data_IF_096887161845
#
_entry.id   IF_096887161845
#
_cell.length_a   1.000
_cell.length_b   1.000
_cell.length_c   1.000
_cell.angle_alpha   90.00
_cell.angle_beta   90.00
_cell.angle_gamma   90.00
#
_symmetry.space_group_name_H-M   'P 1'
#
loop_
_entity.id
_entity.type
_entity.pdbx_description
1 polymer ?
#
# COMPACT_ATOMS: atom_id res chain seq x y z
N UNK A 1 17.88 8.97 -11.02
CA UNK A 1 16.64 7.93 -10.79
C UNK A 1 15.95 7.56 -12.06
N UNK A 2 16.06 6.12 -12.53
CA UNK A 2 14.74 6.17 -14.08
C UNK A 2 13.63 6.21 -13.38
N UNK A 3 12.65 6.55 -14.72
CA UNK A 3 11.37 6.63 -14.21
C UNK A 3 10.55 5.87 -15.47
N UNK A 4 9.28 5.65 -14.75
CA UNK A 4 8.73 4.46 -15.00
C UNK A 4 6.96 4.69 -15.05
N UNK A 5 6.50 4.43 -16.06
CA UNK A 5 4.95 4.72 -16.25
C UNK A 5 4.11 3.96 -15.38
N UNK A 6 2.87 3.93 -14.91
CA UNK A 6 1.90 3.78 -14.00
C UNK A 6 1.35 2.75 -15.19
N UNK A 7 0.98 1.97 -15.61
CA UNK A 7 0.26 0.95 -16.52
C UNK A 7 -0.02 1.81 -17.57
N UNK A 8 -1.09 1.92 -18.21
CA UNK A 8 -1.42 2.62 -19.01
C UNK A 8 -1.33 4.02 -18.67
N UNK A 9 -1.42 4.29 -17.62
CA UNK A 9 -1.92 6.12 -17.16
C UNK A 9 -1.07 7.26 -17.93
N UNK A 10 -1.33 8.04 -17.51
CA UNK A 10 -0.06 9.33 -17.83
C UNK A 10 1.03 9.19 -16.97
N UNK A 11 0.82 8.71 -15.87
CA UNK A 11 1.01 8.89 -14.38
C UNK A 11 3.03 8.43 -14.72
N UNK A 12 4.27 9.20 -15.17
CA UNK A 12 5.16 8.63 -14.63
C UNK A 12 6.18 8.76 -13.18
N UNK A 13 6.53 7.60 -12.25
CA UNK A 13 7.31 7.96 -11.28
C UNK A 13 8.58 7.33 -11.46
N UNK A 14 9.35 7.65 -10.17
CA UNK A 14 10.75 6.98 -9.64
C UNK A 14 10.53 5.38 -9.66
N UNK A 15 11.84 5.20 -10.22
CA UNK A 15 11.67 3.35 -10.21
C UNK A 15 11.91 2.81 -8.41
N UNK A 16 12.15 3.74 -7.70
CA UNK A 16 11.95 3.07 -6.32
C UNK A 16 10.62 4.51 -5.74
N UNK A 17 9.70 3.17 -5.43
CA UNK A 17 8.24 3.91 -4.16
C UNK A 17 8.68 3.95 -2.68
N UNK A 18 8.79 4.98 -1.95
CA UNK A 18 8.46 5.29 -0.78
C UNK A 18 7.59 4.71 0.20
N UNK A 19 7.76 3.43 0.77
CA UNK A 19 6.40 3.12 1.53
C UNK A 19 6.96 3.57 3.12
N UNK A 20 5.84 4.00 3.64
CA UNK A 20 5.62 4.52 4.82
C UNK A 20 4.88 4.04 6.21
N UNK A 21 4.70 2.28 5.85
CA UNK A 21 4.29 1.71 6.73
C UNK A 21 4.68 1.53 8.18
N UNK A 22 5.66 1.93 9.09
CA UNK A 22 6.28 1.74 10.05
C UNK A 22 5.84 3.66 10.56
N UNK A 23 5.41 4.41 10.19
CA UNK A 23 5.71 6.00 10.30
C UNK A 23 4.55 6.03 11.27
N UNK A 24 4.69 6.53 12.91
CA UNK A 24 3.76 6.53 13.77
C UNK A 24 3.75 5.96 14.65
N UNK A 25 4.62 4.75 15.00
CA UNK A 25 4.51 3.46 15.42
C UNK A 25 5.80 2.84 15.72
N UNK A 26 7.00 2.57 14.82
CA UNK A 26 7.99 2.28 14.87
C UNK A 26 9.06 3.69 14.70
N UNK A 27 8.69 4.32 14.01
CA UNK A 27 9.27 5.85 13.33
C UNK A 27 8.37 6.70 13.99
N UNK A 28 8.72 7.23 14.59
CA UNK A 28 8.34 8.99 15.10
C UNK A 28 8.08 9.82 14.22
N UNK A 29 7.60 10.92 13.83
CA UNK A 29 7.47 12.05 12.85
C UNK A 29 8.41 12.57 12.71
N UNK A 30 9.75 13.15 13.33
CA UNK A 30 10.34 13.42 12.98
C UNK A 30 11.94 12.99 12.50
N UNK A 31 11.73 11.89 12.75
CA UNK A 31 12.90 10.83 11.90
C UNK A 31 11.74 10.23 10.73
N UNK A 32 10.38 10.03 10.63
CA UNK A 32 9.60 10.22 9.27
C UNK A 32 10.11 11.28 8.41
N UNK A 33 9.88 12.61 8.72
CA UNK A 33 10.13 13.73 8.18
C UNK A 33 11.64 13.76 7.55
N UNK A 34 12.73 13.59 8.11
CA UNK A 34 13.80 13.31 7.85
C UNK A 34 14.36 11.83 6.61
N UNK A 35 13.36 11.18 6.45
CA UNK A 35 13.44 9.71 5.26
C UNK A 35 12.58 10.30 4.44
N UNK A 36 11.75 11.36 4.55
CA UNK A 36 11.49 11.60 3.70
C UNK A 36 11.86 12.23 2.74
N UNK A 37 12.33 13.43 3.30
CA UNK A 37 13.08 14.84 2.67
C UNK A 37 14.89 14.26 2.20
N UNK A 38 14.96 13.00 2.64
CA UNK A 38 16.33 12.56 2.53
C UNK A 38 15.85 11.63 0.91
N UNK A 39 14.60 11.11 0.91
CA UNK A 39 14.20 10.33 -0.34
C UNK A 39 13.53 10.83 -1.13
N UNK A 40 12.86 12.04 -1.33
CA UNK A 40 12.76 13.06 -2.14
C UNK A 40 13.75 14.35 -2.59
N UNK A 41 14.69 14.44 -1.91
CA UNK A 41 16.02 15.28 -2.25
C UNK A 41 16.63 13.88 -3.11
N UNK A 42 16.90 12.81 -2.98
CA UNK A 42 17.18 11.62 -4.00
C UNK A 42 16.57 11.37 -5.14
N UNK A 43 15.52 12.07 -5.35
CA UNK A 43 14.36 12.06 -6.75
C UNK A 43 13.73 10.45 -6.66
N UNK A 44 13.49 10.56 -5.16
CA UNK A 44 11.89 9.31 -5.01
C UNK A 44 10.45 10.61 -5.23
N UNK A 45 9.90 10.25 -6.01
CA UNK A 45 8.74 11.23 -5.91
C UNK A 45 7.15 10.07 -5.57
N UNK A 46 7.77 8.75 -5.91
CA UNK A 46 6.41 8.32 -5.48
C UNK A 46 6.32 7.34 -3.92
N UNK A 47 5.46 7.90 -3.41
CA UNK A 47 5.38 7.48 -1.87
C UNK A 47 4.10 6.69 -1.35
N UNK A 48 4.28 5.46 -0.80
CA UNK A 48 3.02 4.53 -0.61
C UNK A 48 2.79 4.71 1.18
N UNK A 49 1.03 4.94 1.29
CA UNK A 49 0.64 4.56 2.24
C UNK A 49 -0.99 3.88 2.59
N UNK A 50 -1.16 4.35 3.66
CA UNK A 50 -2.65 3.36 3.58
C UNK A 50 -3.17 3.92 4.80
N UNK A 51 -5.01 3.52 4.69
CA UNK A 51 -5.93 4.27 5.57
C UNK A 51 -5.24 3.96 6.98
N UNK A 52 -5.30 2.21 7.23
CA UNK A 52 -4.60 1.81 8.12
C UNK A 52 -3.67 1.39 8.98
N UNK A 53 -2.70 2.11 8.33
CA UNK A 53 -1.00 1.73 8.75
C UNK A 53 -1.52 3.15 10.15
N UNK A 54 -0.16 3.18 10.54
CA UNK A 54 1.21 2.27 11.12
C UNK A 54 0.63 0.46 10.82
N UNK A 55 1.64 -0.32 10.76
CA UNK A 55 1.50 -1.78 10.90
C UNK A 55 2.73 -2.07 12.26
N UNK A 56 2.32 -2.74 13.51
CA UNK A 56 1.12 -3.75 13.26
C UNK A 56 0.21 -2.85 13.87
N UNK A 57 -1.39 -2.79 12.79
CA UNK A 57 -2.30 -1.94 13.30
C UNK A 57 -2.64 -1.83 15.08
N UNK A 58 -2.89 -1.24 15.63
CA UNK A 58 -3.24 -0.57 17.19
C UNK A 58 -4.39 0.80 16.46
N UNK A 59 -5.57 0.47 17.57
CA UNK A 59 -6.44 1.83 17.51
C UNK A 59 -6.08 2.93 18.08
N UNK A 60 -5.09 2.93 18.93
CA UNK A 60 -4.35 4.33 19.12
C UNK A 60 -3.39 5.32 17.81
N UNK A 61 -3.38 3.86 17.25
CA UNK A 61 -2.24 5.40 16.22
C UNK A 61 -2.69 4.78 14.64
N UNK A 62 -3.62 4.14 14.48
CA UNK A 62 -4.72 3.72 12.87
C UNK A 62 -4.83 5.10 12.10
N UNK A 63 -4.31 5.33 11.19
CA UNK A 63 -4.63 6.71 10.63
C UNK A 63 -2.93 7.51 10.41
N UNK A 64 -2.33 7.48 11.87
CA UNK A 64 -1.79 8.35 11.88
C UNK A 64 0.12 8.07 11.45
N UNK A 65 0.37 7.32 10.28
CA UNK A 65 0.91 7.35 8.96
C UNK A 65 0.86 8.34 7.77
N UNK A 66 -1.05 8.23 7.41
CA UNK A 66 -1.47 9.14 6.22
C UNK A 66 -1.51 10.89 7.26
N UNK A 67 -1.50 11.08 8.34
CA UNK A 67 -1.37 12.46 8.71
C UNK A 67 0.09 12.81 9.08
N UNK A 68 0.90 12.10 9.24
CA UNK A 68 2.56 12.16 9.09
C UNK A 68 2.74 12.74 7.74
N UNK A 69 2.29 11.95 6.80
CA UNK A 69 2.76 11.86 5.87
C UNK A 69 2.01 13.39 4.88
N UNK A 70 0.73 14.09 5.42
CA UNK A 70 -0.27 15.23 5.20
C UNK A 70 0.68 16.31 5.81
N UNK A 71 0.96 16.52 6.82
CA UNK A 71 1.90 17.33 7.23
C UNK A 71 3.30 17.41 6.92
N UNK A 72 3.98 16.72 6.40
CA UNK A 72 4.80 16.61 5.94
C UNK A 72 4.93 17.46 4.45
N UNK A 73 3.60 17.16 3.45
CA UNK A 73 3.79 17.56 2.31
C UNK A 73 3.00 18.99 2.79
N UNK A 74 2.54 19.02 3.60
CA UNK A 74 2.20 20.87 3.81
C UNK A 74 3.54 21.45 4.41
N UNK A 75 4.50 20.91 5.25
CA UNK A 75 5.25 21.54 5.60
C UNK A 75 6.47 22.16 4.83
N UNK A 76 6.42 21.17 3.63
CA UNK A 76 7.60 21.18 2.28
C UNK A 76 6.53 21.64 0.94
N UNK A 77 5.29 22.21 1.15
CA UNK A 77 4.93 23.07 -0.23
C UNK A 77 4.82 21.88 -1.26
N UNK A 78 5.40 20.78 -1.23
CA UNK A 78 5.95 20.11 -2.20
C UNK A 78 4.72 19.01 -2.73
N UNK A 79 3.01 18.96 -2.47
CA UNK A 79 2.14 17.86 -2.99
C UNK A 79 2.56 17.68 -4.40
N UNK A 80 2.61 18.57 -5.33
CA UNK A 80 2.32 18.62 -6.98
C UNK A 80 3.29 17.93 -7.22
N UNK A 81 4.51 17.75 -6.78
CA UNK A 81 5.58 17.44 -7.06
C UNK A 81 6.14 15.51 -5.83
N UNK A 82 4.99 15.19 -5.25
CA UNK A 82 4.53 13.83 -5.43
C UNK A 82 3.57 13.55 -5.59
N UNK A 83 3.88 11.86 -6.20
CA UNK A 83 2.73 11.25 -6.71
C UNK A 83 2.51 10.47 -5.41
N UNK A 84 1.79 10.65 -4.81
CA UNK A 84 0.76 9.98 -3.77
C UNK A 84 -0.22 8.55 -3.53
N UNK A 85 0.33 7.94 -3.59
CA UNK A 85 -0.66 6.50 -3.32
C UNK A 85 -1.56 6.42 -1.92
N UNK A 86 -2.45 5.65 -1.96
CA UNK A 86 -3.03 5.17 0.10
C UNK A 86 -4.04 3.97 -0.87
N UNK A 87 -4.81 3.52 0.38
CA UNK A 87 -5.30 2.11 0.27
C UNK A 87 -6.49 2.58 1.12
N UNK A 88 -7.31 1.58 0.17
CA UNK A 88 -8.64 1.13 1.13
C UNK A 88 -8.48 -0.28 1.87
N UNK A 89 -8.90 -0.11 2.88
CA UNK A 89 -9.00 -1.93 3.48
C UNK A 89 -10.49 -2.57 3.09
N UNK A 90 -9.89 -4.18 2.87
CA UNK A 90 -11.20 -4.70 2.63
C UNK A 90 -11.28 -5.56 3.81
N UNK A 91 -12.32 -6.58 3.77
CA UNK A 91 -12.68 -7.08 4.91
C UNK A 91 -11.85 -7.11 6.28
N UNK A 92 -12.41 -6.48 7.28
CA UNK A 92 -11.33 -6.93 8.46
C UNK A 92 -10.98 -8.11 8.75
N UNK A 93 -11.77 -9.24 8.90
CA UNK A 93 -11.42 -10.56 9.00
C UNK A 93 -10.68 -10.67 10.59
N UNK A 94 -11.37 -9.86 11.10
CA UNK A 94 -11.31 -9.74 12.69
C UNK A 94 -9.46 -9.27 13.05
N UNK A 95 -9.32 -8.80 12.30
CA UNK A 95 -7.63 -7.95 12.44
C UNK A 95 -7.20 -6.73 12.74
N UNK A 96 -8.53 -6.06 11.83
CA UNK A 96 -8.42 -4.55 12.35
C UNK A 96 -9.63 -4.29 13.25
N UNK A 97 -9.28 -3.52 13.85
CA UNK A 97 -9.86 -2.97 15.40
C UNK A 97 -10.49 -1.88 14.80
N UNK A 98 -11.66 -0.97 15.77
CA UNK A 98 -11.73 -0.12 15.43
C UNK A 98 -10.49 1.00 16.14
N UNK A 99 -10.47 2.24 15.68
CA UNK A 99 -11.74 3.11 15.05
C UNK A 99 -11.85 3.06 13.45
N UNK A 100 -11.31 2.38 13.22
CA UNK A 100 -11.57 2.40 10.92
C UNK A 100 -12.41 1.86 10.77
N UNK A 101 -13.85 2.51 10.57
CA UNK A 101 -14.66 2.44 10.53
C UNK A 101 -15.58 1.28 11.36
N UNK A 102 -15.75 1.49 12.29
CA UNK A 102 -15.37 0.35 13.59
C UNK A 102 -15.40 -1.02 13.19
N UNK A 103 -14.44 -1.04 12.65
CA UNK A 103 -14.03 -2.86 12.31
C UNK A 103 -15.09 -3.16 11.36
N UNK A 104 -15.65 -2.34 10.50
CA UNK A 104 -16.97 -2.85 9.47
C UNK A 104 -15.73 -1.92 7.85
N UNK A 105 -14.77 -2.82 7.83
CA UNK A 105 -14.52 -2.65 6.57
C UNK A 105 -14.22 -3.78 5.77
N UNK A 106 -14.83 -2.72 4.04
CA UNK A 106 -15.44 -3.41 3.29
C UNK A 106 -15.34 -2.80 1.60
N UNK A 107 -15.10 -3.10 0.46
CA UNK A 107 -14.82 -2.37 -0.68
C UNK A 107 -16.71 -2.20 -1.18
N UNK A 108 -17.32 -2.16 -0.39
CA UNK A 108 -18.59 -1.82 -1.23
C UNK A 108 -18.59 0.23 -1.22
N UNK A 109 -19.62 0.62 -1.92
CA UNK A 109 -19.48 2.20 -2.48
C UNK A 109 -19.65 2.62 -0.79
N UNK A 110 -20.45 2.37 0.17
CA UNK A 110 -20.41 2.98 1.02
C UNK A 110 -18.58 3.44 2.02
N UNK A 111 -18.58 1.82 1.76
CA UNK A 111 -16.52 1.95 2.78
C UNK A 111 -15.94 2.71 1.80
N UNK A 112 -15.70 2.55 0.68
CA UNK A 112 -14.71 3.17 -0.46
C UNK A 112 -14.83 4.60 -0.01
N UNK A 113 -16.11 5.31 -0.32
CA UNK A 113 -16.55 6.51 -0.20
C UNK A 113 -16.14 7.20 1.16
N UNK A 114 -16.35 6.35 2.43
CA UNK A 114 -16.28 7.02 3.76
C UNK A 114 -14.68 7.29 3.94
N UNK A 115 -14.06 6.09 3.45
CA UNK A 115 -12.53 5.29 3.04
C UNK A 115 -11.78 6.74 2.55
N UNK A 116 -11.99 7.19 1.44
CA UNK A 116 -11.56 7.66 0.85
C UNK A 116 -11.57 9.48 1.44
N UNK A 117 -12.45 10.01 1.66
CA UNK A 117 -12.76 11.04 2.55
C UNK A 117 -11.79 11.36 3.72
N UNK A 118 -11.79 10.65 4.24
CA UNK A 118 -11.06 10.09 5.64
C UNK A 118 -9.49 10.23 5.47
N UNK A 119 -8.87 9.81 4.18
CA UNK A 119 -7.68 9.78 3.88
C UNK A 119 -7.23 10.92 3.60
N UNK A 120 -8.37 11.80 2.30
CA UNK A 120 -8.07 13.02 1.98
C UNK A 120 -8.03 13.73 3.21
N UNK A 121 -8.78 13.64 4.43
CA UNK A 121 -8.80 14.60 5.17
C UNK A 121 -7.22 14.43 6.29
N UNK A 122 -6.66 13.40 6.43
CA UNK A 122 -5.67 12.72 6.95
C UNK A 122 -4.48 13.44 6.31
N UNK A 123 -4.26 13.48 5.11
CA UNK A 123 -3.32 13.58 3.81
C UNK A 123 -3.52 15.18 3.64
N UNK A 124 -4.22 15.86 4.34
CA UNK A 124 -4.34 17.25 3.75
C UNK A 124 -4.17 17.75 2.23
N UNK A 125 -5.03 16.67 1.67
CA UNK A 125 -5.14 17.11 0.25
C UNK A 125 -6.61 16.59 -0.87
N UNK A 126 -6.40 16.95 -1.75
CA UNK A 126 -8.23 17.36 -2.45
C UNK A 126 -7.76 16.33 -3.09
N UNK A 127 -6.83 15.28 -3.73
CA UNK A 127 -6.64 14.61 -4.50
C UNK A 127 -5.73 13.19 -4.44
N UNK A 128 -5.88 12.33 -4.79
CA UNK A 128 -4.93 11.12 -4.65
C UNK A 128 -4.55 10.76 -5.74
N UNK A 129 -3.45 10.30 -6.02
CA UNK A 129 -2.29 9.93 -7.25
C UNK A 129 -2.42 8.88 -7.51
N UNK A 130 -2.66 7.37 -6.81
CA UNK A 130 -2.85 6.16 -7.01
C UNK A 130 -3.96 5.74 -6.01
N UNK A 131 -5.16 5.06 -6.20
CA UNK A 131 -5.66 4.37 -4.80
C UNK A 131 -6.12 3.12 -5.13
N UNK A 132 -5.15 2.36 -4.08
CA UNK A 132 -5.73 1.32 -4.36
C UNK A 132 -6.75 0.18 -3.44
N UNK A 133 -7.15 -1.22 -3.51
CA UNK A 133 -7.43 -1.74 -2.60
C UNK A 133 -6.74 -2.58 -1.86
N UNK A 134 -6.51 -2.54 -0.53
CA UNK A 134 -5.72 -2.89 -0.04
C UNK A 134 -5.37 -4.88 -0.04
N UNK A 135 -6.45 -5.23 -0.20
CA UNK A 135 -6.96 -6.77 -0.33
C UNK A 135 -8.02 -6.72 -1.10
N UNK A 136 -8.30 -7.82 -1.96
CA UNK A 136 -9.94 -8.36 -2.25
C UNK A 136 -11.14 -8.47 -1.07
N UNK A 137 -11.93 -7.98 -1.57
CA UNK A 137 -13.27 -8.77 -1.09
C UNK A 137 -13.76 -9.69 -1.75
N UNK A 138 -13.63 -11.29 -1.26
CA UNK A 138 -13.84 -12.01 -2.08
C UNK A 138 -15.68 -12.60 -2.54
N UNK A 139 -16.39 -11.87 -1.59
CA UNK A 139 -17.65 -12.17 -0.81
C UNK A 139 -18.30 -10.99 -1.69
N UNK A 140 -17.98 -9.92 -2.49
CA UNK A 140 -18.64 -8.70 -2.83
C UNK A 140 -18.27 -8.74 -4.42
N UNK A 141 -18.92 -8.17 -5.19
CA UNK A 141 -18.79 -8.45 -7.07
C UNK A 141 -17.98 -7.06 -7.30
N UNK A 142 -16.79 -7.32 -7.85
CA UNK A 142 -15.68 -7.10 -8.29
C UNK A 142 -16.33 -5.46 -9.14
N UNK A 143 -17.39 -5.61 -9.68
CA UNK A 143 -18.37 -4.84 -11.27
C UNK A 143 -18.63 -3.86 -10.22
N UNK A 144 -18.64 -4.23 -8.94
CA UNK A 144 -19.83 -3.05 -7.61
C UNK A 144 -18.60 -2.07 -6.71
N UNK A 145 -17.37 -2.70 -6.87
CA UNK A 145 -16.57 -2.28 -6.24
C UNK A 145 -15.60 -1.24 -7.26
N UNK A 146 -15.66 -1.53 -8.35
CA UNK A 146 -14.74 -1.09 -9.25
C UNK A 146 -15.93 0.39 -9.61
N UNK A 147 -17.23 0.44 -9.91
CA UNK A 147 -18.51 1.40 -10.12
C UNK A 147 -18.03 2.46 -8.82
N UNK A 148 -17.87 1.74 -7.69
CA UNK A 148 -17.70 2.56 -6.73
C UNK A 148 -16.16 3.72 -6.70
N UNK A 149 -15.37 2.62 -7.21
CA UNK A 149 -13.97 3.41 -7.42
C UNK A 149 -13.84 4.55 -8.68
N UNK A 150 -14.75 4.13 -9.91
CA UNK A 150 -14.62 4.66 -10.89
C UNK A 150 -15.49 6.44 -10.40
N UNK A 151 -16.43 5.75 -9.88
CA UNK A 151 -17.13 7.42 -9.17
C UNK A 151 -15.87 8.26 -8.65
N UNK A 152 -15.19 8.26 -8.04
CA UNK A 152 -13.83 9.00 -7.08
C UNK A 152 -12.92 9.32 -8.19
N UNK A 153 -12.67 8.30 -9.41
CA UNK A 153 -11.97 8.81 -10.55
C UNK A 153 -12.92 10.23 -11.43
N UNK A 154 -14.55 9.95 -11.36
CA UNK A 154 -15.22 10.77 -12.49
C UNK A 154 -15.24 11.93 -11.43
N UNK A 155 -15.22 11.91 -10.05
CA UNK A 155 -14.87 13.68 -9.14
C UNK A 155 -13.69 13.67 -8.74
N UNK A 156 -12.81 13.58 -9.71
CA UNK A 156 -11.39 14.14 -9.58
C UNK A 156 -10.92 13.97 -8.57
N UNK A 157 -11.14 13.05 -7.58
CA UNK A 157 -10.60 12.32 -5.87
C UNK A 157 -9.27 12.04 -5.81
N UNK A 158 -9.70 10.54 -7.27
CA UNK A 158 -8.50 9.98 -7.50
C UNK A 158 -8.44 9.89 -8.89
N UNK A 159 -6.60 9.73 -9.29
CA UNK A 159 -6.23 9.84 -10.61
C UNK A 159 -6.32 8.75 -11.55
N UNK A 160 -5.90 7.57 -10.78
CA UNK A 160 -5.61 6.40 -11.24
C UNK A 160 -6.12 5.09 -10.24
N UNK A 161 -6.12 4.06 -10.50
CA UNK A 161 -6.28 3.23 -9.31
C UNK A 161 -5.91 1.87 -9.72
N UNK A 162 -5.69 0.76 -8.02
CA UNK A 162 -4.88 -0.23 -8.48
C UNK A 162 -5.33 -0.92 -7.34
N UNK A 163 -4.70 -2.42 -7.29
CA UNK A 163 -5.26 -3.25 -6.33
C UNK A 163 -3.99 -3.82 -5.53
N UNK A 164 -3.84 -4.47 -4.58
CA UNK A 164 -2.78 -5.11 -3.66
C UNK A 164 -3.54 -6.56 -3.51
N UNK A 165 -2.40 -7.08 -2.90
CA UNK A 165 -3.15 -8.64 -2.41
C UNK A 165 -3.92 -9.74 -3.12
N UNK A 166 -4.04 -8.65 -5.02
CA UNK A 166 -5.06 -9.42 -5.84
C UNK A 166 -4.45 -10.61 -6.36
N UNK A 167 -5.33 -11.88 -6.57
CA UNK A 167 -4.70 -12.84 -7.17
C UNK A 167 -5.06 -12.73 -8.77
N UNK A 168 -4.03 -13.49 -10.01
CA UNK A 168 -4.09 -13.40 -11.06
C UNK A 168 -5.76 -13.58 -11.92
N UNK A 169 -6.81 -14.46 -11.17
CA UNK A 169 -7.68 -14.55 -11.37
C UNK A 169 -8.66 -13.29 -11.14
N UNK A 170 -8.37 -12.47 -10.06
CA UNK A 170 -9.11 -11.59 -9.27
C UNK A 170 -9.11 -10.01 -9.99
N UNK A 171 -7.50 -10.26 -10.48
CA UNK A 171 -6.94 -8.88 -11.68
C UNK A 171 -7.70 -9.13 -12.89
N UNK A 172 -7.34 -10.10 -13.38
CA UNK A 172 -8.42 -10.41 -14.86
C UNK A 172 -10.10 -10.47 -14.92
N UNK A 173 -10.63 -10.28 -13.48
CA UNK A 173 -11.98 -10.53 -13.26
C UNK A 173 -12.30 -9.01 -13.12
N UNK A 174 -11.59 -8.32 -12.79
CA UNK A 174 -11.63 -6.71 -12.45
C UNK A 174 -11.46 -6.03 -13.93
N UNK A 175 -10.11 -6.28 -14.49
CA UNK A 175 -10.04 -6.08 -15.73
C UNK A 175 -10.88 -5.64 -16.68
N UNK A 176 -11.59 -7.37 -17.07
CA UNK A 176 -12.65 -7.83 -17.76
C UNK A 176 -13.83 -7.20 -17.63
N UNK A 177 -14.13 -6.67 -16.04
CA UNK A 177 -15.37 -6.27 -15.57
C UNK A 177 -15.42 -4.58 -15.93
N UNK A 178 -13.95 -4.40 -15.71
CA UNK A 178 -13.68 -2.83 -16.34
C UNK A 178 -14.11 -2.32 -17.58
N UNK A 179 -13.07 -2.88 -18.71
CA UNK A 179 -13.40 -2.77 -20.56
C UNK A 179 -14.92 -3.22 -20.71
N UNK A 180 -15.93 -4.19 -19.99
CA UNK A 180 -16.76 -4.41 -20.45
C UNK A 180 -17.92 -3.53 -20.12
N UNK A 181 -17.69 -2.55 -19.11
CA UNK A 181 -18.48 -1.42 -18.24
C UNK A 181 -18.13 -0.26 -19.08
N UNK A 182 -17.25 -0.24 -19.37
CA UNK A 182 -16.39 1.20 -19.47
C UNK A 182 -16.15 1.85 -18.37
N UNK A 183 -15.54 1.49 -17.05
CA UNK A 183 -15.39 1.57 -15.85
C UNK A 183 -13.90 1.73 -15.95
N UNK A 184 -13.37 2.76 -14.97
CA UNK A 184 -11.58 2.99 -14.93
C UNK A 184 -11.34 1.43 -14.19
N UNK A 185 -10.06 1.32 -14.73
CA UNK A 185 -9.07 0.15 -14.72
C UNK A 185 -7.83 0.01 -13.41
N UNK A 186 -7.82 -0.89 -13.15
CA UNK A 186 -6.46 -1.21 -12.14
C UNK A 186 -5.33 -1.11 -13.16
N UNK A 187 -4.53 0.04 -12.35
CA UNK A 187 -3.14 0.37 -13.47
C UNK A 187 -1.67 -0.37 -12.70
N UNK A 188 -2.30 -0.59 -11.61
CA UNK A 188 -1.17 -0.73 -10.62
C UNK A 188 -1.66 -2.30 -9.95
N UNK A 189 -0.64 -3.36 -9.67
CA UNK A 189 -1.20 -4.59 -8.47
C UNK A 189 0.50 -4.22 -7.35
N UNK A 190 -0.06 -4.69 -6.21
CA UNK A 190 0.75 -4.72 -4.75
C UNK A 190 0.88 -5.56 -4.75
N UNK A 191 1.92 -6.44 -4.72
CA UNK A 191 1.91 -7.76 -4.03
C UNK A 191 3.18 -7.85 -3.39
N UNK A 192 3.20 -9.13 -2.64
CA UNK A 192 4.64 -9.37 -1.96
C UNK A 192 5.63 -9.98 -3.06
N UNK A 193 6.54 -9.52 -3.34
CA UNK A 193 7.59 -10.47 -4.39
C UNK A 193 9.27 -9.57 -4.03
N UNK A 194 10.10 -10.68 -3.81
CA UNK A 194 11.01 -10.85 -2.93
C UNK A 194 11.97 -11.70 -3.83
N UNK A 195 13.43 -11.63 -3.45
CA UNK A 195 14.28 -12.80 -4.22
C UNK A 195 14.11 -14.47 -3.47
N UNK A 196 13.69 -14.54 -2.04
CA UNK A 196 12.87 -15.65 -1.50
C UNK A 196 11.04 -15.62 -1.31
N UNK A 197 10.60 -14.70 -2.00
CA UNK A 197 9.09 -15.29 -2.22
C UNK A 197 8.74 -14.70 -3.52
N UNK A 198 8.65 -15.94 -4.58
CA UNK A 198 9.12 -15.32 -6.24
C UNK A 198 7.40 -15.94 -6.90
N UNK A 199 6.23 -16.29 -5.98
CA UNK A 199 5.41 -16.74 -6.38
C UNK A 199 3.93 -15.86 -7.36
N UNK A 200 4.94 -14.29 -7.33
CA UNK A 200 4.30 -13.37 -8.11
C UNK A 200 4.48 -13.96 -9.80
N UNK A 201 5.75 -14.20 -9.72
CA UNK A 201 5.89 -14.86 -11.34
C UNK A 201 5.70 -16.17 -11.74
N UNK A 202 4.99 -16.98 -10.96
CA UNK A 202 3.93 -17.77 -10.96
C UNK A 202 3.08 -17.45 -12.47
N UNK A 203 2.05 -16.81 -11.72
CA UNK A 203 1.20 -16.47 -13.04
C UNK A 203 0.92 -14.57 -13.57
N UNK A 204 1.01 -14.09 -12.35
CA UNK A 204 0.46 -12.95 -11.95
C UNK A 204 1.73 -11.50 -13.05
N UNK A 205 3.05 -12.11 -12.92
CA UNK A 205 4.00 -11.28 -13.75
C UNK A 205 3.85 -11.56 -15.68
N UNK A 206 3.10 -12.39 -15.84
CA UNK A 206 2.68 -12.73 -17.37
C UNK A 206 1.58 -11.81 -17.48
N UNK A 207 0.27 -12.14 -16.54
CA UNK A 207 -0.79 -10.86 -16.59
C UNK A 207 -0.73 -9.65 -16.62
N UNK A 208 0.61 -9.02 -15.64
CA UNK A 208 1.03 -7.66 -15.74
C UNK A 208 1.94 -7.51 -16.87
N UNK A 209 2.72 -8.33 -17.54
CA UNK A 209 3.07 -7.84 -18.73
C UNK A 209 2.05 -7.63 -20.09
N UNK A 210 1.03 -8.87 -19.50
CA UNK A 210 0.08 -8.56 -21.10
C UNK A 210 -0.88 -7.74 -21.37
N UNK A 211 -1.50 -7.22 -19.83
CA UNK A 211 -2.16 -6.29 -19.62
C UNK A 211 -1.86 -4.75 -19.74
N UNK A 212 -0.36 -4.79 -19.62
CA UNK A 212 -0.01 -3.46 -19.15
C UNK A 212 -0.33 -3.39 -17.31
N UNK A 213 0.01 -3.64 -16.81
CA UNK A 213 0.06 -3.40 -15.71
C UNK A 213 0.92 -2.91 -14.35
N UNK A 214 1.15 -1.99 -13.97
CA UNK A 214 3.03 -1.80 -13.27
C UNK A 214 2.31 -2.66 -11.57
N UNK A 215 3.53 -3.39 -11.52
CA UNK A 215 3.94 -4.21 -10.10
C UNK A 215 4.34 -3.25 -9.54
N UNK A 216 3.74 -3.43 -8.10
CA UNK A 216 4.38 -2.30 -6.97
C UNK A 216 5.01 -3.71 -5.78
N UNK A 217 6.05 -3.82 -5.95
CA UNK A 217 6.60 -4.99 -5.25
C UNK A 217 6.80 -4.76 -3.72
N UNK A 218 5.99 -5.09 -2.96
CA UNK A 218 6.36 -4.93 -1.39
C UNK A 218 7.17 -5.80 -0.51
N UNK A 219 7.71 -5.43 0.53
CA UNK A 219 8.80 -6.24 1.18
C UNK A 219 10.27 -6.70 0.34
N UNK A 220 10.62 -6.10 -0.70
CA UNK A 220 11.85 -6.47 -2.04
C UNK A 220 12.61 -7.27 -0.52
N UNK A 221 13.01 -6.48 0.48
CA UNK A 221 13.89 -7.27 1.24
C UNK A 221 13.50 -8.16 2.14
N UNK A 222 12.60 -8.76 1.84
CA UNK A 222 12.01 -9.65 2.89
C UNK A 222 11.65 -9.43 4.42
N UNK A 223 11.08 -8.21 4.46
CA UNK A 223 11.53 -7.61 6.22
C UNK A 223 13.00 -7.01 6.63
N UNK A 224 14.00 -6.79 5.55
CA UNK A 224 15.30 -6.63 6.38
C UNK A 224 16.12 -8.38 6.24
N UNK A 225 15.28 -9.34 6.18
CA UNK A 225 16.28 -10.68 5.83
C UNK A 225 17.68 -10.43 4.42
N UNK A 226 17.41 -10.30 3.53
CA UNK A 226 17.91 -9.97 2.14
C UNK A 226 19.00 -9.27 2.14
N UNK A 227 18.88 -8.17 3.63
CA UNK A 227 20.10 -7.08 3.96
C UNK A 227 21.31 -8.04 4.53
N UNK A 228 21.51 -9.03 5.03
CA UNK A 228 22.02 -10.12 6.06
C UNK A 228 22.28 -9.74 6.77
N UNK A 229 21.52 -8.75 8.08
CA UNK A 229 21.64 -8.22 8.92
C UNK A 229 21.13 -9.54 10.04
N UNK A 230 20.50 -10.62 9.69
CA UNK A 230 20.02 -11.72 10.47
C UNK A 230 20.53 -12.86 10.06
N UNK A 231 21.46 -13.10 9.30
CA UNK A 231 22.87 -14.39 9.27
C UNK A 231 23.85 -14.96 10.62
N UNK A 232 23.46 -15.66 10.80
CA UNK A 232 24.11 -16.49 11.66
C UNK A 232 23.62 -16.47 13.13
N UNK A 233 22.05 -16.59 13.12
CA UNK A 233 21.10 -16.35 14.31
C UNK A 233 21.14 -14.80 14.72
N UNK A 234 21.35 -13.64 14.21
CA UNK A 234 21.88 -12.44 14.86
C UNK A 234 20.61 -12.07 14.67
N UNK A 235 20.34 -11.10 16.43
CA UNK A 235 19.44 -10.23 16.69
C UNK A 235 19.79 -8.96 16.62
N UNK A 236 20.00 -7.85 15.83
CA UNK A 236 20.25 -6.54 15.81
C UNK A 236 19.10 -5.91 16.47
N UNK A 237 19.65 -5.14 17.49
CA UNK A 237 19.12 -4.29 18.32
C UNK A 237 17.75 -3.28 17.24
N UNK A 238 16.83 -3.14 17.73
CA UNK A 238 15.76 -2.11 16.67
C UNK A 238 15.59 -2.92 15.55
N UNK A 239 15.85 -3.97 15.52
CA UNK A 239 15.54 -4.43 13.77
C UNK A 239 14.36 -4.99 14.12
N UNK A 240 13.38 -5.36 12.97
CA UNK A 240 12.11 -5.48 12.95
C UNK A 240 11.77 -6.72 13.55
N UNK A 241 12.52 -7.94 13.25
CA UNK A 241 12.42 -9.00 13.49
C UNK A 241 12.94 -9.85 14.37
N UNK A 242 13.64 -9.09 15.20
CA UNK A 242 14.65 -8.90 16.78
C UNK A 242 13.39 -8.62 17.41
N UNK A 243 12.81 -6.98 17.04
CA UNK A 243 11.43 -6.67 17.84
C UNK A 243 9.89 -7.58 18.14
N UNK A 244 9.80 -8.56 17.24
CA UNK A 244 8.64 -8.60 16.53
C UNK A 244 9.24 -10.21 17.54
N UNK A 245 10.13 -10.59 17.63
CA UNK A 245 10.41 -12.42 18.23
C UNK A 245 10.33 -11.89 19.63
N UNK A 246 10.18 -10.79 20.59
CA UNK A 246 9.79 -10.48 21.67
C UNK A 246 8.35 -9.82 22.24
N UNK A 247 7.61 -9.46 20.84
CA UNK A 247 6.31 -9.01 20.93
C UNK A 247 5.32 -10.43 21.34
N UNK A 248 4.03 -9.81 20.66
CA UNK A 248 3.10 -10.46 21.09
C UNK A 248 2.90 -12.08 20.12
N UNK A 249 1.86 -12.95 20.08
CA UNK A 249 1.70 -14.22 19.34
C UNK A 249 2.40 -14.73 17.55
N UNK A 250 1.30 -13.45 17.30
CA UNK A 250 1.24 -12.90 16.12
C UNK A 250 2.39 -12.36 15.45
N UNK A 251 2.92 -11.52 16.33
CA UNK A 251 4.22 -10.89 15.42
C UNK A 251 5.74 -12.15 15.89
N UNK A 252 6.00 -13.37 16.71
CA UNK A 252 6.00 -13.92 17.15
C UNK A 252 6.34 -14.91 15.40
N UNK A 253 5.24 -15.57 15.16
CA UNK A 253 4.92 -16.50 13.99
C UNK A 253 5.66 -15.87 12.64
N UNK A 254 5.56 -14.34 12.87
CA UNK A 254 5.83 -14.03 11.45
C UNK A 254 7.14 -13.40 11.17
N UNK A 255 7.95 -13.37 12.21
CA UNK A 255 8.90 -13.31 12.66
C UNK A 255 10.12 -14.61 11.99
N UNK A 256 9.16 -15.91 12.77
CA UNK A 256 9.52 -16.95 12.72
C UNK A 256 9.66 -17.43 10.82
N UNK A 257 8.93 -17.05 10.62
CA UNK A 257 8.63 -17.46 8.83
C UNK A 257 9.87 -17.04 8.12
N UNK A 258 10.11 -16.26 8.45
CA UNK A 258 11.35 -15.05 7.54
C UNK A 258 12.62 -15.68 8.31
N UNK A 259 12.64 -15.77 9.58
CA UNK A 259 14.48 -15.41 10.15
C UNK A 259 14.53 -17.07 10.70
N UNK A 260 13.78 -17.96 11.01
CA UNK A 260 14.27 -19.36 11.00
C UNK A 260 13.89 -20.27 9.72
N UNK A 261 14.02 -19.66 8.03
CA UNK A 261 13.70 -20.52 7.42
C UNK A 261 15.49 -20.71 7.01
N UNK A 262 15.43 -22.34 6.87
CA UNK A 262 16.74 -22.26 7.01
C UNK A 262 16.87 -22.70 4.98
#
# INVERSE_FOLDING_TARGET
MRRNRLGRSGIVVSDICMGTMTFGSQTDEAEAFAIMDRAFEAGVDFFDTAEMYPVPPDAKWIGATEEIVGRWMKARGNREAVILATKVAGPSHGWISPPLRSGKTGLDRHQVTTAVEASLERLQTDYIDLYQTHWPDPDYPKEETLRALDDLVLAGKVRILGCSNETSWGLMKSLAASEREGLARFDTIQNNHSLNNRRFEDDLAEVCRREQVSSIPYSPLAGGVLSGKYQDGARPEGARFTNYLSAGKRQQVMAQRFVNAK
#
